data_IF_449388231849
#
_entry.id   IF_449388231849
#
_cell.length_a   1.000
_cell.length_b   1.000
_cell.length_c   1.000
_cell.angle_alpha   90.00
_cell.angle_beta   90.00
_cell.angle_gamma   90.00
#
_symmetry.space_group_name_H-M   'P 1'
#
loop_
_entity.id
_entity.type
_entity.pdbx_description
1 polymer ?
#
# COMPACT_ATOMS: atom_id res chain seq x y z
N UNK A 1 -28.00 33.53 44.26
CA UNK A 1 -28.32 32.42 45.17
C UNK A 1 -27.15 32.18 45.94
N UNK A 2 -27.53 32.43 47.27
CA UNK A 2 -26.36 32.01 48.32
C UNK A 2 -26.94 30.55 48.65
N UNK A 3 -26.76 29.43 47.84
CA UNK A 3 -26.80 28.03 48.85
C UNK A 3 -25.77 28.32 50.23
N UNK A 4 -26.70 28.05 51.54
CA UNK A 4 -25.76 28.07 52.34
C UNK A 4 -25.55 26.79 52.78
N UNK A 5 -23.81 26.78 52.96
CA UNK A 5 -22.79 25.88 52.56
C UNK A 5 -22.84 25.33 53.71
N UNK A 6 -23.36 24.22 54.57
CA UNK A 6 -23.01 23.98 55.57
C UNK A 6 -21.85 22.92 55.40
N UNK A 7 -20.37 23.41 56.15
CA UNK A 7 -19.33 22.71 55.93
C UNK A 7 -19.67 22.27 57.65
N UNK A 8 -18.90 20.85 57.73
CA UNK A 8 -19.04 19.98 58.53
C UNK A 8 -18.03 20.74 59.33
N UNK A 9 -18.20 20.62 60.96
CA UNK A 9 -17.69 21.69 62.05
C UNK A 9 -16.31 21.27 62.29
N UNK A 10 -15.67 20.04 61.65
CA UNK A 10 -14.15 20.07 62.17
C UNK A 10 -13.57 20.35 60.29
N UNK A 11 -14.39 20.22 59.69
CA UNK A 11 -13.85 20.78 58.23
C UNK A 11 -13.46 22.26 58.47
N UNK A 12 -14.41 23.06 59.02
CA UNK A 12 -14.74 24.53 59.36
C UNK A 12 -13.42 25.13 60.10
N UNK A 13 -12.79 24.25 60.78
CA UNK A 13 -12.11 24.60 62.02
C UNK A 13 -10.90 24.38 61.51
N UNK A 14 -10.76 22.95 60.89
CA UNK A 14 -9.51 23.38 60.28
C UNK A 14 -9.19 24.32 59.15
N UNK A 15 -9.87 24.71 58.31
CA UNK A 15 -9.96 25.48 57.66
C UNK A 15 -9.27 27.04 58.06
N UNK A 16 -10.31 27.26 59.34
CA UNK A 16 -9.94 28.51 60.34
C UNK A 16 -8.73 28.34 60.48
N UNK A 17 -7.87 27.18 60.77
CA UNK A 17 -6.88 27.29 61.85
C UNK A 17 -6.15 27.01 60.60
N UNK A 18 -6.19 26.57 59.60
CA UNK A 18 -4.66 26.75 58.42
C UNK A 18 -4.65 27.79 57.91
N UNK A 19 -5.89 28.51 57.64
CA UNK A 19 -5.98 30.15 57.15
C UNK A 19 -5.55 31.33 58.19
N UNK A 20 -5.67 31.00 59.41
CA UNK A 20 -5.06 31.46 60.87
C UNK A 20 -3.48 31.73 60.75
N UNK A 21 -2.72 30.34 60.52
CA UNK A 21 -1.47 30.24 60.47
C UNK A 21 -0.71 30.88 59.59
N UNK A 22 -1.20 30.89 57.94
CA UNK A 22 -1.07 31.69 56.67
C UNK A 22 -0.93 33.00 56.75
N UNK A 23 -2.07 33.27 58.04
CA UNK A 23 -2.30 34.97 57.72
C UNK A 23 -1.12 35.66 58.84
N UNK A 24 -0.21 35.51 59.60
CA UNK A 24 1.13 35.88 60.31
C UNK A 24 2.16 35.95 59.52
N UNK A 25 2.26 35.93 58.02
CA UNK A 25 2.77 36.18 57.11
C UNK A 25 2.82 37.49 56.12
N UNK A 26 1.95 38.32 56.80
CA UNK A 26 2.19 39.84 56.09
C UNK A 26 1.56 39.58 54.59
N UNK A 27 1.37 38.67 54.67
CA UNK A 27 0.41 39.01 52.80
C UNK A 27 -1.35 39.67 53.08
N UNK A 28 -1.99 40.47 52.35
CA UNK A 28 -3.38 40.70 52.86
C UNK A 28 -4.18 39.90 52.17
N UNK A 29 -3.62 38.67 51.47
CA UNK A 29 -4.64 37.92 50.78
C UNK A 29 -3.97 36.69 50.78
N UNK A 30 -4.62 35.48 51.39
CA UNK A 30 -3.99 34.06 51.59
C UNK A 30 -5.24 33.15 50.91
N UNK A 31 -4.42 32.41 50.29
CA UNK A 31 -5.31 30.85 49.82
C UNK A 31 -5.15 29.65 50.71
N UNK A 32 -5.81 29.12 51.25
CA UNK A 32 -5.86 27.84 51.47
C UNK A 32 -6.92 26.53 50.88
N UNK A 33 -6.53 25.60 50.56
CA UNK A 33 -7.39 24.67 49.75
C UNK A 33 -7.31 23.22 50.52
N UNK A 34 -8.41 22.93 51.23
CA UNK A 34 -8.71 21.41 51.96
C UNK A 34 -9.48 20.56 50.80
N UNK A 35 -8.86 19.12 51.28
CA UNK A 35 -9.28 17.86 50.53
C UNK A 35 -10.24 17.21 51.70
N UNK A 36 -11.44 17.53 51.30
CA UNK A 36 -12.31 16.77 52.55
C UNK A 36 -12.91 15.32 51.19
N UNK A 37 -11.97 14.27 51.20
CA UNK A 37 -13.19 13.22 50.38
C UNK A 37 -13.17 13.55 49.00
N UNK A 38 -14.54 13.78 48.89
CA UNK A 38 -14.88 14.24 46.90
C UNK A 38 -14.86 15.64 46.80
N UNK A 39 -14.82 16.73 47.79
CA UNK A 39 -14.94 18.07 47.77
C UNK A 39 -13.63 18.94 48.05
N UNK A 40 -13.39 19.73 47.29
CA UNK A 40 -12.29 20.41 47.32
C UNK A 40 -12.73 22.16 47.43
N UNK A 41 -12.26 22.50 48.41
CA UNK A 41 -12.36 23.94 48.99
C UNK A 41 -11.31 24.54 48.71
N UNK A 42 -11.27 26.24 48.21
CA UNK A 42 -10.41 27.04 48.42
C UNK A 42 -11.36 27.94 49.60
N UNK A 43 -10.47 28.72 50.52
CA UNK A 43 -10.53 29.44 51.39
C UNK A 43 -9.80 31.03 50.99
N UNK A 44 -10.22 31.74 51.01
CA UNK A 44 -9.48 33.04 50.51
C UNK A 44 -9.68 34.04 52.14
N UNK A 45 -8.76 34.31 52.41
CA UNK A 45 -8.65 35.67 53.76
C UNK A 45 -8.17 36.95 53.44
N UNK A 46 -8.84 37.85 53.76
CA UNK A 46 -8.83 39.30 53.81
C UNK A 46 -8.42 39.82 55.12
N UNK A 47 -7.40 40.46 55.30
CA UNK A 47 -6.72 41.29 56.13
C UNK A 47 -8.05 42.52 56.16
N UNK A 48 -7.85 43.13 56.99
CA UNK A 48 -8.75 44.35 56.94
C UNK A 48 -7.58 45.44 56.23
N UNK A 49 -8.44 46.90 55.79
CA UNK A 49 -7.12 47.61 55.25
C UNK A 49 -6.76 48.54 56.32
N UNK A 50 -5.91 49.09 56.10
CA UNK A 50 -5.45 49.77 56.98
C UNK A 50 -6.05 51.15 57.20
N UNK A 51 -7.28 51.75 56.82
CA UNK A 51 -8.18 53.01 57.10
C UNK A 51 -9.24 51.63 57.58
N UNK A 52 -9.47 51.11 58.40
CA UNK A 52 -10.70 50.61 59.06
C UNK A 52 -11.81 50.96 59.52
N UNK A 53 -12.71 51.90 58.71
CA UNK A 53 -13.91 52.18 58.95
C UNK A 53 -15.05 50.93 59.18
N UNK A 54 -15.36 50.79 60.90
CA UNK A 54 -16.40 49.96 61.41
C UNK A 54 -17.64 49.70 60.51
N UNK A 55 -18.02 50.35 59.80
CA UNK A 55 -19.43 50.27 59.12
C UNK A 55 -19.36 49.62 57.75
N UNK A 56 -18.36 49.14 57.51
CA UNK A 56 -17.66 48.40 56.07
C UNK A 56 -17.61 47.09 55.82
N UNK A 57 -17.18 46.70 57.70
CA UNK A 57 -16.76 45.49 57.68
C UNK A 57 -17.23 44.99 58.94
N UNK A 58 -18.29 45.12 59.23
CA UNK A 58 -18.96 44.78 60.74
C UNK A 58 -20.09 43.48 59.82
N UNK A 59 -20.22 42.83 60.77
CA UNK A 59 -21.64 41.66 60.46
C UNK A 59 -22.63 42.39 60.51
N UNK A 60 -23.52 41.90 59.20
CA UNK A 60 -24.89 42.82 59.10
C UNK A 60 -25.60 42.14 60.75
N UNK A 61 -25.97 43.50 61.71
CA UNK A 61 -26.95 43.01 62.71
C UNK A 61 -27.86 42.70 62.17
N UNK A 62 -28.29 40.97 62.52
CA UNK A 62 -29.78 40.82 62.57
C UNK A 62 -30.58 41.57 63.63
N UNK A 63 -31.19 42.73 63.13
CA UNK A 63 -32.13 43.11 64.34
C UNK A 63 -33.23 41.89 64.89
N UNK A 64 -33.01 41.50 66.24
CA UNK A 64 -34.28 40.37 66.91
C UNK A 64 -34.35 41.47 67.46
N UNK A 65 -36.01 42.00 67.14
CA UNK A 65 -36.79 43.36 68.20
C UNK A 65 -36.76 41.91 69.55
N UNK A 66 -36.33 42.08 70.65
CA UNK A 66 -36.63 41.98 72.18
C UNK A 66 -36.15 43.07 73.17
N UNK A 67 -36.64 43.50 73.35
CA UNK A 67 -37.43 44.22 74.99
C UNK A 67 -35.54 44.94 75.67
N UNK A 68 -36.14 46.22 76.13
CA UNK A 68 -35.94 47.59 77.22
C UNK A 68 -35.54 46.52 78.43
N UNK A 69 -34.26 46.96 79.03
CA UNK A 69 -33.99 48.12 80.27
C UNK A 69 -32.60 48.51 80.57
N UNK A 70 -32.80 49.85 81.07
CA UNK A 70 -32.22 50.92 81.52
C UNK A 70 -31.04 50.44 82.22
N UNK A 71 -29.95 51.27 82.39
CA UNK A 71 -29.26 51.50 83.44
C UNK A 71 -27.98 52.43 83.13
N UNK A 72 -27.92 53.50 83.88
CA UNK A 72 -26.83 54.63 83.45
C UNK A 72 -25.76 54.50 84.63
N UNK A 73 -24.57 55.13 84.18
CA UNK A 73 -23.87 55.61 85.19
C UNK A 73 -22.31 55.13 85.26
N UNK A 74 -21.20 55.52 84.71
CA UNK A 74 -20.21 56.14 85.49
C UNK A 74 -18.75 56.21 84.76
N UNK A 75 -18.34 57.92 83.89
CA UNK A 75 -17.48 57.90 83.06
C UNK A 75 -16.38 58.03 83.96
N UNK A 76 -15.47 56.88 84.59
CA UNK A 76 -14.08 57.01 85.26
C UNK A 76 -13.96 55.64 85.41
N UNK A 77 -13.30 55.18 84.67
CA UNK A 77 -11.68 54.15 83.77
C UNK A 77 -11.16 54.11 82.53
N UNK A 78 -10.84 54.96 82.19
CA UNK A 78 -9.83 54.75 80.76
C UNK A 78 -8.74 54.46 81.33
N UNK A 79 -8.64 52.95 81.07
CA UNK A 79 -7.27 52.46 80.99
C UNK A 79 -7.05 51.04 79.76
N UNK A 80 -6.09 51.64 79.35
CA UNK A 80 -5.39 50.92 78.25
C UNK A 80 -6.27 50.16 76.83
N UNK A 81 -5.75 50.91 75.59
CA UNK A 81 -5.92 50.76 74.28
C UNK A 81 -5.91 48.63 74.28
N UNK A 82 -7.66 48.11 74.27
CA UNK A 82 -7.94 46.95 73.65
C UNK A 82 -7.59 47.56 72.06
N UNK A 83 -7.02 46.78 71.53
CA UNK A 83 -7.16 46.90 69.95
C UNK A 83 -7.78 46.25 69.32
N UNK A 84 -8.75 46.76 68.89
CA UNK A 84 -9.73 45.67 68.38
C UNK A 84 -9.47 44.65 67.79
N UNK A 85 -9.99 43.16 68.20
CA UNK A 85 -9.87 41.94 67.34
C UNK A 85 -9.44 41.94 66.16
N UNK A 86 -8.38 41.61 65.38
CA UNK A 86 -8.49 41.99 63.77
C UNK A 86 -9.19 41.13 62.98
N UNK A 87 -10.31 41.23 62.59
CA UNK A 87 -11.58 40.71 61.56
C UNK A 87 -10.66 40.64 60.63
N UNK A 88 -10.74 39.09 60.42
CA UNK A 88 -10.69 38.58 58.92
C UNK A 88 -12.02 38.28 57.99
N UNK A 89 -11.62 38.54 56.83
CA UNK A 89 -13.07 38.22 56.08
C UNK A 89 -12.79 36.64 55.50
N UNK A 90 -13.12 35.88 55.29
CA UNK A 90 -12.77 34.65 55.02
C UNK A 90 -13.75 33.96 53.84
N UNK A 91 -13.82 33.78 53.07
CA UNK A 91 -14.93 33.43 51.68
C UNK A 91 -14.35 32.22 51.20
N UNK A 92 -15.08 31.41 51.65
CA UNK A 92 -15.09 29.59 51.14
C UNK A 92 -15.67 29.32 50.04
N UNK A 93 -14.99 28.83 48.36
CA UNK A 93 -15.75 28.47 47.36
C UNK A 93 -15.34 27.21 47.66
N UNK A 94 -16.58 26.39 46.97
CA UNK A 94 -16.23 24.73 46.45
C UNK A 94 -15.80 25.01 45.11
N UNK A 95 -15.21 23.93 44.29
CA UNK A 95 -14.48 23.85 43.08
C UNK A 95 -14.34 22.50 42.08
N UNK A 96 -15.01 21.43 43.41
CA UNK A 96 -15.32 20.35 43.50
C UNK A 96 -15.79 19.65 41.76
N UNK A 97 -16.98 20.57 41.36
CA UNK A 97 -17.94 20.54 40.29
C UNK A 97 -16.75 20.84 39.20
N UNK A 98 -15.85 21.93 39.07
CA UNK A 98 -14.82 22.31 37.50
C UNK A 98 -13.67 21.41 38.05
N UNK A 99 -13.00 20.63 39.04
CA UNK A 99 -12.37 19.59 39.00
C UNK A 99 -12.84 18.20 38.57
N UNK A 100 -14.01 17.86 38.71
CA UNK A 100 -14.26 16.61 38.14
C UNK A 100 -14.67 16.88 36.45
N UNK A 101 -14.94 18.06 36.64
CA UNK A 101 -14.96 18.46 34.85
C UNK A 101 -14.39 18.85 34.09
N UNK A 102 -12.99 18.66 34.39
CA UNK A 102 -11.41 18.90 34.30
C UNK A 102 -10.86 17.65 34.30
N UNK A 103 -11.23 16.61 35.25
CA UNK A 103 -10.75 14.87 34.85
C UNK A 103 -11.68 14.63 34.00
N UNK A 104 -12.71 14.76 33.87
CA UNK A 104 -13.31 14.07 32.41
C UNK A 104 -13.02 14.39 31.37
N UNK A 105 -12.89 15.83 31.23
CA UNK A 105 -12.04 16.66 30.20
C UNK A 105 -10.87 15.78 29.65
N UNK A 106 -9.86 15.64 30.39
CA UNK A 106 -8.39 14.72 30.79
C UNK A 106 -9.11 13.19 29.81
N UNK A 107 -9.37 12.52 30.48
CA UNK A 107 -10.19 10.96 30.27
C UNK A 107 -10.50 11.63 28.71
N UNK A 108 -11.07 12.06 28.21
CA UNK A 108 -11.96 12.21 27.22
C UNK A 108 -10.60 12.43 26.46
N UNK A 109 -10.10 13.59 26.41
CA UNK A 109 -9.22 13.64 25.38
C UNK A 109 -7.48 12.37 25.48
N UNK A 110 -7.39 11.59 26.38
CA UNK A 110 -6.71 11.20 26.41
C UNK A 110 -7.07 9.50 25.34
N UNK A 111 -8.04 9.43 26.00
CA UNK A 111 -9.47 8.09 25.05
C UNK A 111 -9.31 8.52 23.29
N UNK A 112 -9.64 9.76 23.09
CA UNK A 112 -9.10 10.55 21.80
C UNK A 112 -8.03 10.40 21.30
N UNK A 113 -7.20 10.17 21.93
CA UNK A 113 -5.53 10.41 21.66
C UNK A 113 -5.20 9.00 21.42
N UNK A 114 -5.57 7.86 21.83
CA UNK A 114 -5.66 6.37 21.81
C UNK A 114 -5.90 6.42 20.40
N UNK A 115 -7.33 6.89 20.01
CA UNK A 115 -8.50 6.38 19.39
C UNK A 115 -7.73 6.66 18.27
N UNK A 116 -7.33 8.26 17.69
CA UNK A 116 -6.48 8.68 16.39
C UNK A 116 -4.83 7.84 16.61
N UNK A 117 -4.46 7.85 17.36
CA UNK A 117 -3.28 6.95 17.37
C UNK A 117 -3.76 5.68 16.43
N UNK A 118 -4.81 5.13 16.65
CA UNK A 118 -5.20 3.64 16.16
C UNK A 118 -5.60 3.92 15.08
N UNK A 119 -6.23 4.87 14.67
CA UNK A 119 -6.91 4.66 13.12
C UNK A 119 -5.15 5.47 12.04
N UNK A 120 -4.44 6.27 12.94
CA UNK A 120 -3.39 6.41 12.12
C UNK A 120 -1.96 5.16 11.81
N UNK A 121 -2.38 4.14 12.88
CA UNK A 121 -1.42 2.91 12.73
C UNK A 121 -1.97 1.94 11.70
N UNK A 122 -3.24 2.24 11.81
CA UNK A 122 -4.35 1.09 10.50
C UNK A 122 -3.81 1.80 9.18
N UNK A 123 -4.14 3.03 8.94
CA UNK A 123 -4.15 3.93 7.82
C UNK A 123 -2.42 4.02 7.33
N UNK A 124 -1.25 3.97 7.96
CA UNK A 124 -0.33 3.81 7.83
C UNK A 124 0.06 2.26 7.27
N UNK A 125 -0.29 1.24 7.43
CA UNK A 125 -0.10 0.02 7.35
C UNK A 125 -0.80 -0.08 6.11
N UNK A 126 -2.19 0.51 5.86
CA UNK A 126 -2.82 0.32 4.92
C UNK A 126 -2.43 1.27 3.68
N UNK A 127 -1.92 2.18 3.69
CA UNK A 127 -0.77 3.45 2.49
C UNK A 127 0.32 2.42 2.33
N UNK A 128 1.21 1.92 2.98
CA UNK A 128 2.69 1.03 2.56
C UNK A 128 2.11 -0.02 1.91
N UNK A 129 0.90 -1.00 2.58
CA UNK A 129 0.28 -2.02 1.72
C UNK A 129 0.32 -1.84 0.39
N UNK A 130 -0.86 -0.71 -0.29
CA UNK A 130 -1.80 -0.50 -0.85
C UNK A 130 -0.41 0.44 -2.06
N UNK A 131 0.71 1.32 -1.95
CA UNK A 131 1.38 2.75 -2.20
C UNK A 131 2.26 2.14 -2.21
N UNK A 132 3.28 1.44 -1.20
CA UNK A 132 4.71 1.32 -1.42
C UNK A 132 4.84 -0.02 -1.32
N UNK A 133 4.42 -0.83 -1.15
CA UNK A 133 4.47 -2.19 -1.90
C UNK A 133 4.77 -2.56 -3.45
N UNK A 134 3.78 -2.22 -4.18
CA UNK A 134 3.59 -2.38 -5.25
C UNK A 134 4.62 -1.74 -6.21
N UNK A 135 5.19 -0.61 -5.70
CA UNK A 135 6.75 0.10 -6.08
C UNK A 135 7.86 -1.01 -5.81
N UNK A 136 8.34 -1.59 -4.79
CA UNK A 136 9.01 -2.32 -4.65
C UNK A 136 9.14 -3.22 -5.33
N UNK A 137 8.00 -4.23 -5.72
CA UNK A 137 8.17 -5.52 -6.29
C UNK A 137 8.22 -4.89 -7.45
N UNK A 138 7.31 -3.81 -8.41
CA UNK A 138 8.29 -3.12 -9.46
C UNK A 138 9.72 -2.96 -9.93
N UNK A 139 10.47 -2.07 -8.75
CA UNK A 139 11.96 -2.08 -9.11
C UNK A 139 12.37 -3.65 -8.74
N UNK A 140 11.93 -4.53 -7.71
CA UNK A 140 12.66 -5.76 -7.94
C UNK A 140 12.47 -6.84 -8.93
N UNK A 141 11.26 -6.79 -9.60
CA UNK A 141 11.09 -7.36 -10.66
C UNK A 141 11.76 -6.77 -12.31
N UNK A 142 12.27 -5.08 -12.09
CA UNK A 142 13.00 -4.82 -13.15
C UNK A 142 14.50 -5.07 -12.91
N UNK A 143 14.82 -4.77 -11.57
CA UNK A 143 15.95 -5.52 -11.35
C UNK A 143 16.40 -7.31 -11.81
N UNK A 144 15.37 -8.08 -11.64
CA UNK A 144 15.63 -9.40 -11.92
C UNK A 144 15.54 -9.38 -13.34
N UNK A 145 14.79 -8.74 -14.32
CA UNK A 145 14.86 -8.83 -15.93
C UNK A 145 16.23 -8.26 -16.12
N UNK A 146 16.63 -7.06 -15.76
CA UNK A 146 18.15 -7.04 -16.02
C UNK A 146 19.34 -7.77 -16.10
N UNK A 147 19.10 -8.69 -14.89
CA UNK A 147 20.18 -9.62 -14.18
C UNK A 147 19.60 -10.83 -15.28
N UNK A 148 18.58 -11.44 -15.26
CA UNK A 148 18.21 -12.54 -16.10
C UNK A 148 18.80 -12.11 -17.76
N UNK A 149 18.14 -10.87 -18.35
CA UNK A 149 18.43 -10.40 -19.44
C UNK A 149 19.91 -10.34 -19.76
N UNK A 150 20.87 -10.35 -19.23
CA UNK A 150 22.20 -10.06 -19.01
C UNK A 150 22.77 -11.14 -19.24
N UNK A 151 22.29 -12.41 -18.42
CA UNK A 151 22.68 -14.16 -18.49
C UNK A 151 22.60 -14.38 -19.73
N UNK A 152 20.66 -14.17 -20.31
CA UNK A 152 20.49 -14.63 -21.41
C UNK A 152 21.49 -13.69 -23.02
N UNK A 153 22.10 -13.02 -22.79
CA UNK A 153 22.88 -12.50 -23.83
C UNK A 153 24.07 -13.14 -23.73
N UNK A 154 24.94 -12.86 -22.27
CA UNK A 154 25.88 -13.78 -22.05
C UNK A 154 26.26 -14.88 -22.95
N UNK A 155 25.54 -16.29 -22.66
CA UNK A 155 25.94 -16.95 -22.84
C UNK A 155 25.85 -17.29 -24.27
N UNK A 156 24.73 -16.76 -25.56
CA UNK A 156 25.45 -16.44 -27.09
C UNK A 156 26.67 -16.06 -27.20
N UNK A 157 26.52 -14.68 -26.69
CA UNK A 157 28.07 -13.97 -26.56
C UNK A 157 29.13 -14.54 -26.64
N UNK A 158 29.21 -15.66 -25.61
CA UNK A 158 30.40 -16.79 -25.50
C UNK A 158 30.72 -17.43 -26.43
N UNK A 159 29.57 -17.76 -27.27
CA UNK A 159 29.61 -18.81 -28.00
C UNK A 159 30.03 -18.39 -29.51
N UNK A 160 30.09 -17.44 -29.80
CA UNK A 160 30.29 -16.57 -30.77
C UNK A 160 31.75 -16.03 -30.38
N UNK A 161 32.32 -15.67 -29.29
CA UNK A 161 33.65 -15.62 -28.82
C UNK A 161 34.83 -16.78 -29.55
N UNK A 162 33.94 -18.00 -28.58
CA UNK A 162 34.81 -19.22 -28.97
C UNK A 162 34.81 -19.85 -29.86
N UNK A 163 34.09 -19.42 -30.80
CA UNK A 163 34.03 -19.99 -32.48
C UNK A 163 35.05 -19.12 -33.04
N UNK A 164 34.96 -17.62 -33.03
CA UNK A 164 35.94 -16.89 -33.52
C UNK A 164 36.86 -17.30 -33.00
N UNK A 165 37.71 -17.57 -31.92
CA UNK A 165 38.83 -18.28 -31.43
C UNK A 165 39.29 -19.44 -31.87
N UNK A 166 38.54 -20.05 -32.27
CA UNK A 166 38.44 -21.70 -33.14
C UNK A 166 39.11 -21.19 -34.68
N UNK A 167 38.52 -20.67 -35.25
CA UNK A 167 38.66 -19.98 -36.51
C UNK A 167 40.04 -19.59 -36.82
N UNK A 168 39.96 -18.05 -35.62
CA UNK A 168 41.49 -17.66 -35.64
C UNK A 168 42.65 -18.58 -35.41
N UNK A 169 42.54 -20.04 -34.97
CA UNK A 169 43.32 -21.01 -34.56
C UNK A 169 43.46 -21.85 -35.67
N UNK A 170 42.64 -22.16 -36.10
CA UNK A 170 42.43 -22.71 -37.45
C UNK A 170 43.25 -22.12 -38.33
N UNK A 171 43.49 -20.63 -38.93
CA UNK A 171 43.79 -19.90 -39.88
C UNK A 171 45.03 -19.73 -39.54
N UNK A 172 45.45 -20.22 -38.26
CA UNK A 172 47.10 -19.18 -37.74
C UNK A 172 48.00 -20.51 -38.27
N UNK A 173 47.18 -22.00 -37.92
CA UNK A 173 47.74 -23.37 -38.00
C UNK A 173 48.82 -23.48 -39.52
N UNK A 174 48.11 -22.57 -40.10
CA UNK A 174 48.54 -22.75 -42.10
C UNK A 174 48.01 -24.22 -42.76
N UNK A 175 46.98 -24.87 -41.93
CA UNK A 175 46.73 -26.07 -42.12
C UNK A 175 45.34 -26.26 -42.80
N UNK A 176 44.84 -25.79 -43.79
CA UNK A 176 44.05 -26.19 -44.78
C UNK A 176 43.54 -27.23 -45.50
N UNK A 177 43.74 -28.28 -44.60
CA UNK A 177 42.60 -30.09 -44.65
C UNK A 177 41.35 -29.44 -44.60
N UNK A 178 40.76 -30.52 -45.74
CA UNK A 178 39.59 -30.69 -45.95
C UNK A 178 38.90 -31.01 -44.61
N UNK A 179 39.22 -31.45 -43.39
CA UNK A 179 38.85 -31.74 -41.76
C UNK A 179 38.33 -30.22 -41.35
N UNK A 180 39.66 -29.28 -41.72
CA UNK A 180 38.97 -28.43 -40.99
C UNK A 180 38.07 -27.28 -41.74
N UNK A 181 38.28 -27.51 -42.90
CA UNK A 181 36.99 -26.77 -44.01
C UNK A 181 35.28 -27.17 -43.00
N UNK A 182 35.16 -28.44 -42.91
CA UNK A 182 33.91 -28.84 -41.93
C UNK A 182 33.94 -28.06 -41.01
N UNK A 183 35.05 -28.03 -40.27
CA UNK A 183 35.13 -27.20 -38.51
C UNK A 183 34.86 -25.59 -39.27
N UNK A 184 35.93 -25.13 -39.51
CA UNK A 184 35.51 -23.72 -39.89
C UNK A 184 33.85 -23.68 -40.26
N UNK A 185 33.26 -24.27 -41.41
CA UNK A 185 31.69 -24.44 -41.51
C UNK A 185 30.91 -24.23 -40.20
N UNK A 186 31.40 -25.44 -39.87
CA UNK A 186 30.63 -25.52 -38.24
C UNK A 186 30.45 -24.49 -37.69
N UNK A 187 31.89 -23.90 -37.15
CA UNK A 187 31.78 -22.60 -35.93
C UNK A 187 31.37 -21.25 -36.65
N UNK A 188 31.55 -21.09 -38.37
CA UNK A 188 30.67 -19.79 -39.06
C UNK A 188 29.13 -20.28 -38.80
N UNK A 189 28.45 -21.26 -39.17
CA UNK A 189 27.17 -21.60 -38.79
C UNK A 189 26.53 -21.52 -37.15
N UNK A 190 27.18 -21.67 -36.31
CA UNK A 190 27.55 -21.21 -34.70
C UNK A 190 27.16 -20.26 -34.66
N UNK A 191 28.27 -19.05 -35.18
CA UNK A 191 28.30 -17.85 -35.20
C UNK A 191 26.95 -17.34 -35.50
N UNK A 192 26.34 -17.80 -37.07
CA UNK A 192 25.53 -16.81 -37.40
C UNK A 192 24.24 -17.38 -36.54
N UNK A 193 23.87 -18.53 -35.99
CA UNK A 193 22.76 -19.24 -35.19
C UNK A 193 22.59 -18.41 -33.90
N UNK A 194 23.80 -18.32 -33.02
CA UNK A 194 23.70 -17.22 -32.38
C UNK A 194 23.62 -16.16 -32.66
N UNK A 195 23.70 -15.25 -33.62
CA UNK A 195 23.69 -14.07 -33.63
C UNK A 195 22.00 -13.92 -33.92
N UNK A 196 21.48 -14.67 -34.63
CA UNK A 196 19.67 -14.24 -34.77
C UNK A 196 19.14 -14.66 -33.73
N UNK A 197 19.71 -15.78 -32.92
CA UNK A 197 19.18 -15.79 -31.43
C UNK A 197 18.91 -14.77 -30.80
N UNK A 198 20.34 -14.05 -30.58
CA UNK A 198 20.63 -12.65 -29.93
C UNK A 198 19.71 -11.67 -30.60
N UNK A 199 19.56 -11.29 -31.66
CA UNK A 199 18.56 -10.50 -32.24
C UNK A 199 17.13 -11.03 -32.29
N UNK A 200 16.89 -12.15 -32.12
CA UNK A 200 15.17 -12.57 -31.43
C UNK A 200 14.87 -11.87 -30.08
N UNK A 201 16.27 -12.25 -29.36
CA UNK A 201 16.05 -11.74 -28.04
C UNK A 201 15.83 -10.15 -27.35
N UNK A 202 16.93 -9.26 -28.55
CA UNK A 202 16.62 -8.07 -28.20
C UNK A 202 15.64 -7.37 -28.83
N UNK A 203 14.90 -8.14 -30.01
CA UNK A 203 14.19 -7.80 -30.40
C UNK A 203 12.43 -7.87 -29.59
N UNK A 204 12.90 -9.09 -28.30
CA UNK A 204 10.80 -9.43 -27.69
C UNK A 204 11.76 -8.64 -26.33
N UNK A 205 13.08 -8.06 -26.49
CA UNK A 205 13.24 -6.93 -24.86
C UNK A 205 13.00 -5.96 -24.91
N UNK A 206 12.90 -5.25 -26.20
CA UNK A 206 12.32 -3.80 -26.77
C UNK A 206 11.36 -4.11 -26.94
N UNK A 207 10.34 -4.61 -27.47
CA UNK A 207 8.47 -5.21 -27.61
C UNK A 207 8.11 -5.20 -26.35
N UNK A 208 9.12 -5.70 -25.53
CA UNK A 208 8.19 -5.69 -24.04
C UNK A 208 8.64 -4.47 -23.31
N UNK A 209 9.23 -3.82 -23.50
CA UNK A 209 9.69 -2.56 -23.00
C UNK A 209 8.75 -1.63 -23.37
N UNK A 210 8.36 -1.80 -24.88
CA UNK A 210 7.71 -0.70 -25.61
C UNK A 210 5.92 -1.00 -25.05
N UNK A 211 5.46 -2.32 -24.52
CA UNK A 211 4.47 -2.88 -24.38
C UNK A 211 4.35 -2.23 -22.89
N UNK A 212 5.11 -2.13 -21.67
CA UNK A 212 5.03 -1.79 -20.51
C UNK A 212 4.79 0.09 -20.47
N UNK A 213 5.45 0.89 -21.82
CA UNK A 213 5.06 2.19 -21.79
C UNK A 213 3.67 2.68 -22.37
N UNK A 214 2.94 1.58 -23.34
CA UNK A 214 2.27 1.53 -24.10
C UNK A 214 0.81 2.98 -23.73
N UNK A 215 0.72 2.97 -22.06
CA UNK A 215 -0.03 3.69 -21.70
C UNK A 215 0.12 5.52 -21.98
N UNK A 216 0.63 6.21 -23.16
CA UNK A 216 0.46 7.24 -23.53
C UNK A 216 0.56 7.26 -25.58
N UNK A 217 0.28 6.26 -25.63
CA UNK A 217 -0.19 5.83 -27.33
C UNK A 217 -1.51 5.29 -27.47
N UNK A 218 -2.13 5.92 -27.23
CA UNK A 218 -3.56 5.66 -27.01
C UNK A 218 -4.41 5.94 -28.94
N UNK A 219 -3.28 6.41 -29.41
CA UNK A 219 -3.58 7.02 -30.65
C UNK A 219 -3.70 5.89 -31.82
N UNK A 220 -3.82 4.37 -31.81
CA UNK A 220 -3.58 3.23 -32.48
C UNK A 220 -4.58 2.56 -32.27
N UNK A 221 -5.32 2.55 -31.73
CA UNK A 221 -6.25 1.36 -31.02
C UNK A 221 -7.86 1.81 -32.37
N UNK A 222 -7.77 0.72 -33.27
CA UNK A 222 -8.99 1.02 -34.13
C UNK A 222 -10.16 -0.31 -34.35
N UNK A 223 -11.00 -0.19 -34.96
CA UNK A 223 -11.86 -1.50 -34.87
C UNK A 223 -11.27 -2.14 -35.94
N UNK A 224 -10.97 -3.58 -35.81
CA UNK A 224 -10.07 -4.50 -36.20
C UNK A 224 -11.22 -5.51 -36.09
N UNK A 225 -11.37 -5.98 -37.37
CA UNK A 225 -11.79 -7.65 -37.53
C UNK A 225 -10.74 -8.82 -37.20
N UNK A 226 -11.18 -9.12 -35.59
CA UNK A 226 -10.55 -10.57 -35.64
C UNK A 226 -10.35 -11.73 -35.98
N UNK A 227 -11.51 -12.03 -36.71
CA UNK A 227 -11.89 -12.96 -37.39
C UNK A 227 -11.23 -13.36 -38.42
N UNK A 228 -10.42 -11.79 -39.41
CA UNK A 228 -9.95 -11.98 -40.55
C UNK A 228 -8.12 -12.53 -40.35
N UNK A 229 -7.68 -11.76 -38.60
CA UNK A 229 -6.62 -11.87 -38.26
C UNK A 229 -6.24 -13.04 -38.02
N UNK A 230 -6.95 -13.80 -36.82
CA UNK A 230 -7.00 -15.09 -36.74
C UNK A 230 -6.71 -16.14 -37.76
N UNK A 231 -7.96 -16.26 -38.81
CA UNK A 231 -7.79 -16.78 -39.94
C UNK A 231 -6.30 -17.05 -40.44
N UNK A 232 -6.40 -15.81 -40.76
CA UNK A 232 -4.96 -15.54 -41.52
C UNK A 232 -3.61 -15.99 -41.06
N UNK A 233 -3.54 -15.74 -39.65
CA UNK A 233 -2.32 -16.50 -38.44
C UNK A 233 -2.42 -18.58 -38.60
N UNK A 234 -3.94 -18.82 -38.59
CA UNK A 234 -4.12 -20.06 -38.63
C UNK A 234 -2.94 -20.62 -39.75
N UNK A 235 -3.76 -20.19 -41.07
CA UNK A 235 -3.26 -20.46 -42.17
C UNK A 235 -1.90 -20.25 -42.59
N UNK A 236 -1.12 -19.16 -42.13
CA UNK A 236 0.42 -19.06 -42.33
C UNK A 236 0.98 -20.03 -41.35
N UNK A 237 0.20 -20.73 -40.07
CA UNK A 237 1.13 -21.46 -39.46
C UNK A 237 1.08 -23.31 -39.71
N UNK A 238 0.03 -23.26 -40.32
CA UNK A 238 -0.74 -24.49 -41.33
C UNK A 238 0.35 -25.41 -41.25
N UNK A 239 1.43 -25.11 -42.27
CA UNK A 239 2.29 -25.96 -43.02
C UNK A 239 3.76 -25.95 -42.29
N UNK A 240 3.56 -24.91 -41.23
CA UNK A 240 4.79 -24.89 -39.93
C UNK A 240 4.54 -26.35 -38.67
N UNK A 241 2.95 -26.23 -38.47
CA UNK A 241 2.84 -27.44 -37.64
C UNK A 241 2.63 -28.96 -38.51
N UNK A 242 2.28 -29.03 -39.68
CA UNK A 242 2.70 -30.00 -40.40
C UNK A 242 4.24 -30.40 -40.46
N UNK A 243 4.79 -29.45 -40.95
CA UNK A 243 6.35 -29.62 -41.04
C UNK A 243 6.89 -30.56 -39.85
N UNK A 244 6.35 -30.21 -38.82
CA UNK A 244 6.61 -30.49 -37.50
C UNK A 244 5.81 -31.75 -37.12
N UNK A 245 5.19 -32.54 -38.25
CA UNK A 245 4.32 -33.81 -37.88
C UNK A 245 3.14 -33.31 -36.59
N UNK A 246 2.64 -32.01 -36.29
CA UNK A 246 1.76 -31.91 -36.10
C UNK A 246 0.51 -31.23 -36.48
N UNK A 247 -0.96 -31.29 -36.22
CA UNK A 247 -1.76 -30.65 -36.30
C UNK A 247 -2.79 -29.66 -35.85
N UNK A 248 -3.24 -28.37 -36.80
CA UNK A 248 -4.12 -26.90 -36.66
C UNK A 248 -4.85 -27.04 -36.88
N UNK A 249 -6.22 -27.61 -35.48
CA UNK A 249 -7.32 -27.21 -36.11
C UNK A 249 -7.85 -25.78 -35.98
N UNK A 250 -9.16 -25.01 -36.26
CA UNK A 250 -9.48 -23.51 -35.72
C UNK A 250 -10.96 -23.51 -36.56
N UNK A 251 -11.29 -23.05 -35.25
CA UNK A 251 -13.34 -22.64 -35.14
C UNK A 251 -13.19 -21.67 -35.02
N UNK A 252 -13.53 -20.67 -36.00
CA UNK A 252 -13.18 -19.20 -35.58
C UNK A 252 -14.84 -18.39 -36.71
N UNK A 253 -15.64 -17.74 -35.49
CA UNK A 253 -16.74 -17.00 -35.54
C UNK A 253 -16.35 -15.78 -36.22
N UNK A 254 -17.36 -15.74 -37.74
CA UNK A 254 -17.07 -14.85 -39.14
C UNK A 254 -17.52 -12.94 -37.94
N UNK A 255 -16.92 -12.09 -38.57
CA UNK A 255 -17.19 -10.95 -38.50
C UNK A 255 -16.66 -10.05 -36.83
N UNK A 256 -16.22 -10.92 -35.93
CA UNK A 256 -15.56 -10.85 -34.61
C UNK A 256 -14.73 -9.41 -35.00
N UNK A 257 -15.11 -8.18 -34.42
CA UNK A 257 -14.28 -6.85 -34.46
C UNK A 257 -14.07 -6.70 -32.91
N UNK A 258 -12.83 -5.85 -32.95
CA UNK A 258 -12.51 -5.41 -31.45
C UNK A 258 -11.74 -4.35 -31.45
N UNK A 259 -11.67 -3.46 -30.64
CA UNK A 259 -11.33 -2.20 -30.57
C UNK A 259 -9.68 -2.40 -30.30
N UNK A 260 -8.73 -2.19 -30.91
CA UNK A 260 -6.66 -2.85 -30.86
C UNK A 260 -6.15 -2.81 -31.79
N UNK A 261 -4.91 -2.94 -31.65
CA UNK A 261 -3.73 -2.78 -32.55
C UNK A 261 -3.67 -3.72 -33.53
N UNK A 262 -3.88 -3.89 -34.66
CA UNK A 262 -4.06 -5.02 -35.52
C UNK A 262 -2.58 -5.80 -35.62
N UNK A 263 -1.56 -4.83 -35.94
CA UNK A 263 -0.10 -5.71 -35.06
C UNK A 263 0.15 -6.52 -34.49
N UNK A 264 -0.34 -5.80 -33.26
CA UNK A 264 -0.30 -6.27 -31.78
C UNK A 264 -1.11 -7.64 -31.74
N UNK A 265 -2.07 -7.84 -32.01
CA UNK A 265 -3.03 -8.69 -32.10
C UNK A 265 -2.58 -9.95 -32.81
N UNK A 266 -2.08 -9.23 -33.96
CA UNK A 266 -1.49 -10.45 -35.10
C UNK A 266 -0.28 -11.19 -33.73
N UNK A 267 0.71 -10.51 -33.65
CA UNK A 267 1.74 -10.86 -32.62
C UNK A 267 1.42 -11.58 -31.53
N UNK A 268 0.21 -11.21 -30.69
CA UNK A 268 -0.73 -11.98 -29.79
C UNK A 268 -1.07 -13.50 -30.34
N UNK A 269 -1.10 -13.44 -31.47
CA UNK A 269 -1.89 -15.08 -32.11
C UNK A 269 -0.61 -15.62 -32.79
N UNK A 270 0.18 -15.56 -33.37
CA UNK A 270 1.65 -15.76 -33.19
C UNK A 270 2.34 -16.72 -32.25
N UNK A 271 2.85 -15.41 -31.61
CA UNK A 271 3.21 -16.08 -30.16
C UNK A 271 2.06 -17.34 -29.48
N UNK A 272 1.16 -17.05 -29.16
CA UNK A 272 0.19 -18.69 -28.81
C UNK A 272 0.42 -19.41 -29.86
N UNK A 273 0.49 -19.23 -31.27
CA UNK A 273 0.81 -20.50 -31.79
C UNK A 273 2.12 -21.12 -31.73
N UNK A 274 3.35 -20.29 -31.53
CA UNK A 274 4.28 -20.64 -31.66
C UNK A 274 4.62 -21.48 -30.46
N UNK A 275 3.77 -21.03 -29.17
CA UNK A 275 3.94 -21.52 -28.41
C UNK A 275 3.19 -23.07 -28.08
N UNK A 276 2.37 -23.44 -28.86
CA UNK A 276 1.64 -24.56 -29.10
C UNK A 276 2.33 -25.46 -29.71
N UNK A 277 2.58 -25.17 -31.24
CA UNK A 277 3.26 -25.90 -32.24
C UNK A 277 4.92 -26.34 -31.29
N UNK A 278 5.38 -25.31 -30.22
CA UNK A 278 6.73 -26.07 -29.46
C UNK A 278 6.06 -26.94 -28.58
N UNK A 279 4.97 -26.40 -27.65
CA UNK A 279 4.61 -27.47 -26.80
C UNK A 279 3.41 -28.69 -26.99
N UNK A 280 2.98 -28.45 -28.14
CA UNK A 280 1.73 -29.57 -28.13
C UNK A 280 2.53 -30.83 -28.24
N UNK A 281 2.15 -31.72 -27.83
CA UNK A 281 2.16 -33.36 -29.03
C UNK A 281 1.84 -33.72 -30.25
N UNK A 282 0.38 -33.53 -30.62
CA UNK A 282 0.21 -33.93 -31.67
C UNK A 282 -1.13 -32.72 -32.40
N UNK A 283 -1.51 -31.96 -31.50
CA UNK A 283 -2.43 -31.39 -31.52
C UNK A 283 -2.79 -30.22 -31.13
N UNK A 284 -3.89 -28.82 -31.99
CA UNK A 284 -3.71 -27.98 -31.37
C UNK A 284 -5.42 -27.14 -31.85
N UNK A 285 -5.69 -26.53 -31.14
CA UNK A 285 -7.04 -26.14 -31.52
C UNK A 285 -7.18 -24.63 -31.39
N UNK A 286 -7.47 -24.15 -32.33
CA UNK A 286 -7.36 -22.14 -32.65
C UNK A 286 -8.73 -22.06 -32.36
N UNK A 287 -10.03 -21.38 -31.11
CA UNK A 287 -11.58 -21.17 -31.33
C UNK A 287 -11.19 -19.31 -31.20
N UNK A 288 -12.14 -18.87 -31.87
CA UNK A 288 -12.67 -17.54 -31.58
C UNK A 288 -14.24 -17.37 -31.49
N UNK A 289 -14.63 -16.94 -30.60
CA UNK A 289 -16.38 -17.07 -30.24
C UNK A 289 -16.69 -15.71 -29.71
N UNK A 290 -17.94 -15.20 -30.23
CA UNK A 290 -18.65 -14.59 -28.82
C UNK A 290 -19.26 -14.88 -27.82
N UNK A 291 -19.16 -15.18 -26.12
CA UNK A 291 -19.76 -15.20 -25.22
C UNK A 291 -20.58 -14.12 -24.00
N UNK A 292 -21.58 -13.99 -24.53
CA UNK A 292 -22.41 -12.97 -24.07
C UNK A 292 -22.13 -11.61 -24.23
N UNK A 293 -20.86 -10.99 -22.94
CA UNK A 293 -20.28 -9.59 -22.91
C UNK A 293 -18.61 -9.68 -23.06
N UNK A 294 -18.61 -10.73 -23.65
CA UNK A 294 -17.12 -11.17 -23.74
C UNK A 294 -16.71 -11.67 -25.31
N UNK A 295 -15.53 -11.42 -25.77
CA UNK A 295 -15.00 -12.44 -27.43
C UNK A 295 -13.86 -12.91 -26.46
N UNK A 296 -14.21 -14.78 -26.80
CA UNK A 296 -12.87 -15.35 -26.35
C UNK A 296 -12.25 -15.97 -27.69
N UNK A 297 -11.12 -15.28 -27.35
CA UNK A 297 -9.79 -16.54 -28.06
C UNK A 297 -9.12 -17.36 -27.63
N UNK A 298 -9.00 -19.02 -27.52
CA UNK A 298 -8.25 -19.37 -26.81
C UNK A 298 -7.49 -20.05 -28.33
N UNK A 299 -6.72 -20.72 -27.60
CA UNK A 299 -5.33 -21.92 -28.11
C UNK A 299 -5.67 -23.28 -27.09
N UNK A 300 -5.84 -24.24 -27.43
CA UNK A 300 -5.94 -25.33 -26.39
C UNK A 300 -4.64 -26.18 -27.85
N UNK A 301 -4.01 -26.87 -26.46
CA UNK A 301 -2.73 -27.86 -27.24
C UNK A 301 -2.76 -29.48 -25.97
N UNK A 302 -2.53 -30.21 -26.69
CA UNK A 302 -2.38 -31.45 -26.40
C UNK A 302 -0.67 -30.70 -25.20
N UNK A 303 -0.55 -31.86 -24.43
CA UNK A 303 0.67 -32.18 -23.60
C UNK A 303 0.84 -33.52 -22.95
N UNK A 304 1.78 -33.48 -22.67
CA UNK A 304 1.95 -34.90 -21.71
C UNK A 304 1.61 -34.79 -20.48
N UNK A 305 2.29 -33.95 -19.96
CA UNK A 305 2.30 -33.50 -18.44
C UNK A 305 1.31 -32.17 -18.19
N UNK A 306 0.13 -32.59 -17.38
CA UNK A 306 -0.53 -30.98 -16.62
C UNK A 306 0.33 -29.98 -16.25
N UNK A 307 -0.08 -29.13 -16.09
CA UNK A 307 0.64 -27.91 -15.57
C UNK A 307 0.22 -27.22 -14.26
N UNK A 308 0.81 -27.59 -13.06
CA UNK A 308 0.70 -27.50 -11.47
C UNK A 308 0.15 -25.41 -11.48
N UNK A 309 -0.69 -25.44 -10.41
CA UNK A 309 -1.17 -24.07 -10.37
C UNK A 309 -0.22 -23.32 -10.29
N UNK A 310 1.39 -23.42 -10.11
CA UNK A 310 1.92 -22.71 -9.56
C UNK A 310 2.55 -22.47 -10.99
N UNK A 311 2.45 -22.90 -12.01
CA UNK A 311 2.99 -23.00 -13.09
C UNK A 311 2.22 -22.45 -14.23
N UNK A 312 0.93 -22.40 -13.99
CA UNK A 312 0.02 -21.71 -15.02
C UNK A 312 -0.24 -20.23 -14.46
N UNK A 313 0.35 -19.78 -13.17
CA UNK A 313 0.86 -18.24 -12.70
C UNK A 313 1.99 -17.87 -13.44
N UNK A 314 3.49 -18.95 -13.17
CA UNK A 314 4.44 -18.56 -13.63
C UNK A 314 5.24 -18.36 -15.40
N UNK A 315 4.25 -18.94 -15.67
CA UNK A 315 4.91 -18.76 -17.49
C UNK A 315 4.38 -17.92 -17.37
N UNK A 316 3.62 -17.08 -17.15
CA UNK A 316 3.90 -15.38 -17.74
C UNK A 316 4.82 -13.87 -16.59
N UNK A 317 5.49 -14.80 -15.53
CA UNK A 317 6.62 -14.54 -15.60
C UNK A 317 7.86 -14.62 -16.94
N UNK A 318 8.90 -13.41 -16.71
CA UNK A 318 9.82 -13.06 -17.60
C UNK A 318 10.78 -14.57 -17.46
N UNK A 319 11.68 -15.14 -18.83
CA UNK A 319 12.57 -15.81 -18.93
C UNK A 319 12.29 -16.89 -17.85
N UNK A 320 10.73 -17.09 -17.92
CA UNK A 320 10.33 -18.53 -16.99
C UNK A 320 9.80 -19.80 -17.93
N UNK A 321 10.69 -21.03 -17.73
CA UNK A 321 10.81 -21.98 -18.61
C UNK A 321 10.48 -23.31 -17.76
N UNK A 322 9.67 -24.07 -17.86
CA UNK A 322 9.08 -25.46 -17.24
C UNK A 322 10.44 -26.57 -17.39
N UNK A 323 11.23 -26.66 -18.23
CA UNK A 323 12.11 -27.52 -18.45
C UNK A 323 13.36 -26.37 -18.79
N UNK A 324 14.44 -26.07 -18.62
CA UNK A 324 15.88 -25.63 -18.58
C UNK A 324 16.58 -26.73 -19.49
N UNK A 325 16.47 -28.12 -19.72
CA UNK A 325 17.01 -29.05 -20.11
C UNK A 325 16.68 -28.63 -22.03
N UNK A 326 15.51 -28.35 -22.93
CA UNK A 326 15.38 -28.21 -23.79
C UNK A 326 15.99 -26.78 -24.29
N UNK A 327 17.18 -27.16 -24.98
CA UNK A 327 18.37 -25.94 -25.26
C UNK A 327 18.29 -25.36 -26.39
N UNK A 328 16.80 -25.30 -26.91
CA UNK A 328 16.50 -25.09 -28.17
C UNK A 328 15.26 -23.92 -28.34
N UNK A 329 14.38 -24.01 -28.03
CA UNK A 329 12.85 -23.17 -27.99
C UNK A 329 13.10 -21.83 -27.19
N UNK A 330 13.60 -20.49 -27.13
CA UNK A 330 13.24 -19.68 -26.47
C UNK A 330 13.92 -19.12 -25.35
N UNK A 331 13.48 -17.74 -25.06
CA UNK A 331 14.01 -17.22 -23.99
C UNK A 331 13.08 -16.73 -22.60
N UNK A 332 11.77 -17.21 -22.64
CA UNK A 332 10.41 -17.64 -21.86
C UNK A 332 10.06 -16.18 -22.13
N UNK A 333 10.16 -14.93 -22.97
CA UNK A 333 9.65 -14.03 -23.18
C UNK A 333 8.02 -14.09 -23.74
N UNK A 334 7.66 -14.87 -24.71
CA UNK A 334 7.05 -14.35 -25.60
C UNK A 334 5.40 -14.63 -24.62
N UNK A 335 5.17 -15.24 -23.54
CA UNK A 335 4.09 -15.15 -23.08
C UNK A 335 3.91 -13.73 -22.25
N UNK A 336 5.06 -13.26 -21.44
CA UNK A 336 4.67 -11.99 -20.86
C UNK A 336 4.73 -11.26 -21.51
N UNK A 337 5.08 -11.27 -23.28
CA UNK A 337 4.03 -10.32 -24.35
C UNK A 337 2.90 -10.42 -24.59
N UNK A 338 2.54 -11.56 -24.71
CA UNK A 338 1.49 -11.84 -25.14
C UNK A 338 0.63 -11.30 -23.88
N UNK A 339 0.40 -11.53 -22.83
CA UNK A 339 0.69 -11.04 -21.55
C UNK A 339 -0.36 -9.54 -21.25
N UNK A 340 1.15 -8.72 -22.09
CA UNK A 340 1.18 -7.36 -22.28
C UNK A 340 0.10 -6.77 -23.24
N UNK A 341 0.26 -7.50 -24.34
CA UNK A 341 -0.83 -7.34 -25.44
C UNK A 341 -1.75 -7.23 -25.32
N UNK A 342 -2.64 -8.63 -24.10
CA UNK A 342 -3.69 -8.67 -23.58
C UNK A 342 -4.40 -7.64 -22.80
N UNK A 343 -3.23 -6.62 -22.28
CA UNK A 343 -3.38 -6.02 -20.81
C UNK A 343 -3.59 -4.49 -21.33
N UNK A 344 -2.56 -4.53 -22.76
CA UNK A 344 -2.94 -3.45 -23.52
C UNK A 344 -4.18 -2.77 -24.02
N UNK A 345 -4.79 -4.36 -24.51
CA UNK A 345 -6.03 -4.22 -25.24
C UNK A 345 -7.54 -4.15 -24.01
N UNK A 346 -6.97 -3.94 -22.41
CA UNK A 346 -8.16 -4.11 -21.48
C UNK A 346 -8.74 -5.72 -21.54
N UNK A 347 -8.07 -6.17 -21.83
CA UNK A 347 -8.31 -8.13 -21.73
C UNK A 347 -7.91 -8.79 -20.39
N UNK A 348 -8.22 -9.97 -20.36
CA UNK A 348 -7.62 -10.61 -19.21
C UNK A 348 -7.45 -12.02 -19.94
N UNK A 349 -6.23 -12.50 -19.71
CA UNK A 349 -5.58 -13.75 -20.28
C UNK A 349 -5.23 -14.84 -19.15
N UNK A 350 -6.17 -15.68 -19.16
CA UNK A 350 -6.12 -16.80 -18.35
C UNK A 350 -5.54 -18.87 -19.18
N UNK A 351 -4.91 -19.21 -18.07
CA UNK A 351 -4.33 -20.50 -18.49
C UNK A 351 -5.19 -21.81 -17.82
N UNK A 352 -5.63 -22.96 -17.97
CA UNK A 352 -6.26 -23.74 -17.64
C UNK A 352 -5.80 -25.30 -18.40
N UNK A 353 -5.11 -25.98 -17.16
CA UNK A 353 -4.45 -27.34 -17.83
C UNK A 353 -5.70 -28.48 -17.09
N UNK A 354 -6.12 -29.19 -18.15
CA UNK A 354 -7.36 -30.03 -17.68
C UNK A 354 -7.23 -31.51 -18.44
N UNK A 355 -7.40 -32.45 -17.83
CA UNK A 355 -7.48 -33.49 -18.96
C UNK A 355 -6.19 -33.77 -20.14
N UNK A 356 -5.22 -33.43 -19.86
CA UNK A 356 -3.94 -33.53 -21.07
C UNK A 356 -3.92 -32.64 -21.37
N UNK A 357 -4.79 -31.28 -21.46
CA UNK A 357 -4.89 -30.17 -21.88
C UNK A 357 -4.19 -28.94 -21.45
N UNK A 358 -3.82 -28.25 -22.32
CA UNK A 358 -3.28 -26.68 -21.88
C UNK A 358 -4.32 -25.88 -22.96
N UNK A 359 -5.00 -24.75 -21.87
CA UNK A 359 -6.04 -23.77 -22.43
C UNK A 359 -5.41 -22.39 -22.58
N UNK A 360 -5.23 -21.64 -23.16
CA UNK A 360 -4.99 -20.39 -23.38
C UNK A 360 -6.03 -19.59 -23.65
N UNK A 361 -6.91 -18.69 -22.72
CA UNK A 361 -8.32 -18.09 -23.11
C UNK A 361 -7.79 -16.80 -22.45
N UNK A 362 -8.37 -15.97 -24.06
CA UNK A 362 -8.10 -14.26 -23.65
C UNK A 362 -9.32 -13.96 -24.25
N UNK A 363 -9.47 -13.04 -22.82
CA UNK A 363 -11.07 -12.40 -22.83
C UNK A 363 -11.02 -11.11 -23.18
N UNK A 364 -11.56 -10.48 -24.62
CA UNK A 364 -11.49 -9.16 -24.52
C UNK A 364 -13.32 -8.74 -24.22
N UNK A 365 -13.36 -7.45 -23.86
CA UNK A 365 -14.68 -6.97 -23.31
C UNK A 365 -15.24 -6.18 -24.08
N UNK A 366 -16.50 -6.05 -24.65
CA UNK A 366 -17.29 -5.30 -25.28
C UNK A 366 -17.86 -4.00 -25.15
#
# INVERSE_FOLDING_TARGET
NGADFFLDSDTKENLINDALSKANDNSNTFYSSINDGELQYICEVKSPPDDFNNEEWGPRKYQSDADSSKNESDPSNRTHGNRPPTMYRIAVTDFSSEIKNLNNLLILLVLLFFVLSTVIILFSKYFVKKSIRPVSDAITSQRQFISDASHELKTPLTVIINNVGNIQKAISKNSIQLENMELLKKNINGIDEMSERMKHLTQDLLDLSRLENWQDRKEQMERIVLSDIATKECLYFEPVFFENNKELDYNIEDNISVLGDANKIKDLISVLLENAMKYSLSHTTLTLNKRKKDIVLSVENDVEKELSKEDTVNIFKRFYRLDESHSGSGYGLGLPIAKEIVLMHKGEIKVVSKDKKVFFEIYFHI
#
